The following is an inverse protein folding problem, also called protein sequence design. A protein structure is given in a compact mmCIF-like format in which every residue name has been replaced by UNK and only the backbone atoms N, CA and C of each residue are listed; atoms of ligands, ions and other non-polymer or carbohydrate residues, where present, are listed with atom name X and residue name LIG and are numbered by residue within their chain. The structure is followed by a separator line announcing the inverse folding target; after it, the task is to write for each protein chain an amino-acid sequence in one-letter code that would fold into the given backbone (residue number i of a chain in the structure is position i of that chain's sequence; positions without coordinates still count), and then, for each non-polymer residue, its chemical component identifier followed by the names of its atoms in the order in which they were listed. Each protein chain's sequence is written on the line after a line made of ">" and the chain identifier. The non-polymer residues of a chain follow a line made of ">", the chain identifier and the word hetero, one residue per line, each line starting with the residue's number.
data_IF_819549410965
#
_entry.id   IF_819549410965
#
_cell.length_a   1.000
_cell.length_b   1.000
_cell.length_c   1.000
_cell.angle_alpha   90.00
_cell.angle_beta   90.00
_cell.angle_gamma   90.00
#
_symmetry.space_group_name_H-M   'P 1'
#
loop_
_entity.id
_entity.type
_entity.pdbx_description
1 polymer ?
#
# COMPACT_ATOMS: atom_id res chain seq x y z
N UNK A 1 -26.57 -15.87 -7.30
CA UNK A 1 -27.95 -14.80 -6.63
C UNK A 1 -27.74 -13.60 -7.37
N UNK A 2 -28.83 -13.47 -7.78
CA UNK A 2 -28.66 -12.25 -8.92
C UNK A 2 -30.49 -11.44 -7.76
N UNK A 3 -29.87 -10.43 -7.63
CA UNK A 3 -31.14 -9.08 -7.57
C UNK A 3 -31.50 -8.44 -8.55
N UNK A 4 -32.02 -8.11 -9.07
CA UNK A 4 -32.74 -7.54 -9.73
C UNK A 4 -34.07 -5.99 -9.80
N UNK A 5 -34.10 -5.39 -9.89
CA UNK A 5 -34.60 -3.78 -9.59
C UNK A 5 -34.24 -2.79 -9.74
N UNK A 6 -34.91 -1.40 -9.37
CA UNK A 6 -34.34 -0.28 -9.86
C UNK A 6 -34.15 0.62 -8.31
N UNK A 7 -33.31 1.67 -8.84
CA UNK A 7 -32.74 3.09 -8.12
C UNK A 7 -33.89 3.88 -8.07
N UNK A 8 -34.47 4.14 -6.82
CA UNK A 8 -36.07 4.59 -6.37
C UNK A 8 -35.49 6.80 -6.59
N UNK A 9 -35.77 6.84 -7.66
CA UNK A 9 -35.29 8.15 -7.56
C UNK A 9 -36.06 9.35 -6.51
N UNK A 10 -34.77 10.45 -6.57
CA UNK A 10 -35.21 11.36 -4.93
C UNK A 10 -35.80 10.35 -3.54
N UNK A 11 -35.69 9.28 -3.67
CA UNK A 11 -35.77 8.29 -2.04
C UNK A 11 -34.10 8.15 -1.54
N UNK A 12 -34.08 8.24 -0.21
CA UNK A 12 -33.18 8.30 0.24
C UNK A 12 -33.25 7.50 1.80
N UNK A 13 -33.01 6.69 1.92
CA UNK A 13 -32.73 6.50 3.68
C UNK A 13 -31.24 6.33 4.20
N UNK A 14 -31.34 6.70 5.85
CA UNK A 14 -30.01 6.28 6.30
C UNK A 14 -29.27 5.20 6.08
N UNK A 15 -28.21 4.78 5.62
CA UNK A 15 -27.50 3.79 6.08
C UNK A 15 -26.56 4.00 7.32
N UNK A 16 -25.59 2.93 7.95
CA UNK A 16 -24.87 2.92 8.84
C UNK A 16 -25.48 3.27 10.21
N UNK A 17 -24.87 3.57 11.26
CA UNK A 17 -23.04 3.85 10.97
C UNK A 17 -22.30 1.91 10.43
N UNK A 18 -21.23 1.93 9.75
CA UNK A 18 -21.11 0.52 9.31
C UNK A 18 -19.26 0.65 9.38
N UNK A 19 -18.77 -0.44 10.05
CA UNK A 19 -17.23 -1.20 10.30
C UNK A 19 -16.80 -1.31 8.85
N UNK A 20 -15.77 0.20 8.54
CA UNK A 20 -14.97 0.36 7.71
C UNK A 20 -13.53 -0.53 7.25
N UNK A 21 -13.05 -0.17 6.29
CA UNK A 21 -11.90 -1.18 5.84
C UNK A 21 -10.93 -0.60 6.75
N UNK A 22 -11.12 0.61 6.95
CA UNK A 22 -9.66 2.05 8.43
C UNK A 22 -10.17 0.30 9.58
N UNK A 23 -11.02 -0.40 9.78
CA UNK A 23 -10.99 -0.62 10.79
C UNK A 23 -12.11 0.54 12.21
N UNK A 24 -12.57 1.40 11.68
CA UNK A 24 -13.41 2.24 12.41
C UNK A 24 -14.63 2.03 11.73
N UNK A 25 -15.82 2.86 12.73
CA UNK A 25 -17.05 3.03 12.11
C UNK A 25 -17.21 4.26 11.07
N UNK A 26 -17.84 4.10 9.82
CA UNK A 26 -18.66 5.21 9.39
C UNK A 26 -19.19 5.97 9.94
N UNK A 27 -19.69 7.11 9.98
CA UNK A 27 -21.31 7.55 10.26
C UNK A 27 -22.13 7.38 9.53
N UNK A 28 -23.43 7.64 9.79
CA UNK A 28 -24.58 7.49 8.83
C UNK A 28 -24.82 8.70 7.76
N UNK A 29 -25.19 7.66 6.43
CA UNK A 29 -25.25 9.00 5.06
C UNK A 29 -26.52 8.44 4.25
N UNK A 30 -27.19 9.34 3.56
CA UNK A 30 -28.28 9.05 3.16
C UNK A 30 -27.95 8.67 1.90
N UNK A 31 -28.34 7.25 2.10
CA UNK A 31 -28.02 6.45 0.47
C UNK A 31 -28.92 6.65 -0.53
N UNK A 32 -29.12 6.05 -1.69
CA UNK A 32 -29.98 5.94 -2.55
C UNK A 32 -30.83 4.27 -1.92
N UNK A 33 -32.19 4.69 -2.15
CA UNK A 33 -33.17 2.90 -1.85
C UNK A 33 -32.94 2.25 -3.20
N UNK A 34 -32.39 1.05 -2.86
CA UNK A 34 -32.88 0.11 -3.95
C UNK A 34 -33.91 -1.04 -4.11
N UNK A 35 -35.12 -0.78 -5.03
CA UNK A 35 -36.08 -1.19 -4.68
C UNK A 35 -36.18 -3.04 -5.58
N UNK A 36 -35.78 -4.06 -4.95
CA UNK A 36 -35.71 -5.10 -5.22
C UNK A 36 -37.11 -5.72 -5.85
N UNK A 37 -37.56 -6.21 -7.59
CA UNK A 37 -38.58 -6.28 -8.37
C UNK A 37 -38.16 -8.08 -8.33
N UNK A 38 -36.98 -8.44 -8.51
CA UNK A 38 -37.02 -9.99 -8.65
C UNK A 38 -35.68 -10.58 -7.99
N UNK A 39 -35.73 -12.02 -7.76
CA UNK A 39 -34.27 -12.68 -7.16
C UNK A 39 -34.34 -13.92 -7.70
N UNK A 40 -33.53 -13.97 -8.88
CA UNK A 40 -33.05 -15.34 -9.39
C UNK A 40 -32.04 -15.91 -9.01
N UNK A 41 -31.75 -17.13 -8.71
CA UNK A 41 -30.88 -18.14 -8.35
C UNK A 41 -30.67 -19.50 -8.48
N UNK A 42 -29.65 -20.19 -8.86
CA UNK A 42 -30.08 -21.93 -9.18
C UNK A 42 -29.93 -22.91 -8.01
N UNK A 43 -30.22 -24.09 -8.80
CA UNK A 43 -31.13 -24.90 -7.86
C UNK A 43 -29.92 -24.78 -6.72
N UNK A 44 -30.12 -24.86 -5.16
CA UNK A 44 -28.99 -25.39 -3.81
C UNK A 44 -28.26 -24.06 -3.97
N UNK A 45 -28.83 -22.84 -4.06
CA UNK A 45 -27.83 -21.53 -3.62
C UNK A 45 -26.56 -21.60 -2.28
N UNK A 46 -25.36 -20.86 -3.27
CA UNK A 46 -24.57 -20.37 -2.17
C UNK A 46 -24.63 -19.07 -1.83
N UNK A 47 -24.80 -18.90 -0.77
CA UNK A 47 -24.30 -16.81 -0.44
C UNK A 47 -23.27 -16.75 0.17
N UNK A 48 -22.68 -15.95 -0.68
CA UNK A 48 -21.02 -15.53 -0.40
C UNK A 48 -21.43 -14.13 -0.30
N UNK A 49 -20.63 -14.15 0.98
CA UNK A 49 -20.04 -12.79 1.42
C UNK A 49 -19.57 -12.55 2.10
N UNK A 50 -18.49 -11.00 2.16
CA UNK A 50 -17.50 -10.98 2.70
C UNK A 50 -17.86 -9.42 3.73
N UNK A 51 -16.54 -9.74 4.63
CA UNK A 51 -17.05 -8.54 6.09
C UNK A 51 -15.75 -7.64 5.62
N UNK A 52 -15.57 -6.47 6.34
CA UNK A 52 -14.56 -5.20 5.95
C UNK A 52 -14.70 -4.90 7.48
N UNK A 53 -13.22 -4.74 7.83
CA UNK A 53 -13.19 -3.97 8.87
C UNK A 53 -11.03 -3.69 9.45
N UNK A 54 -10.88 -3.65 10.39
CA UNK A 54 -9.08 -3.59 10.96
C UNK A 54 -8.70 -4.74 9.53
N UNK A 55 -7.59 -4.51 8.36
CA UNK A 55 -6.47 -5.55 7.38
C UNK A 55 -6.00 -6.45 8.54
N UNK A 56 -5.51 -7.78 8.35
CA UNK A 56 -6.06 -8.06 7.04
C UNK A 56 -7.31 -8.92 7.39
N UNK A 57 -8.27 -8.74 5.93
CA UNK A 57 -9.71 -9.35 6.14
C UNK A 57 -9.71 -9.44 4.30
N UNK A 58 -10.74 -10.46 4.12
CA UNK A 58 -10.50 -11.15 2.66
C UNK A 58 -10.50 -9.65 1.78
N UNK A 59 -11.52 -8.68 1.79
CA UNK A 59 -11.41 -7.91 0.86
C UNK A 59 -10.22 -7.19 0.62
N UNK A 60 -9.43 -7.19 1.78
CA UNK A 60 -7.89 -6.52 1.62
C UNK A 60 -7.21 -7.49 0.48
N UNK A 61 -7.15 -8.67 0.55
CA UNK A 61 -6.53 -9.61 -0.66
C UNK A 61 -7.28 -9.43 -1.71
N UNK A 62 -8.53 -8.91 -1.76
CA UNK A 62 -9.17 -8.88 -3.20
C UNK A 62 -8.72 -7.33 -3.87
N UNK A 63 -8.73 -6.16 -2.52
CA UNK A 63 -8.85 -4.64 -2.92
C UNK A 63 -7.73 -4.45 -3.37
N UNK A 64 -6.33 -4.76 -2.54
CA UNK A 64 -5.26 -4.72 -2.46
C UNK A 64 -4.43 -4.70 -3.82
N UNK A 65 -3.98 -6.12 -4.69
CA UNK A 65 -3.51 -6.29 -5.75
C UNK A 65 -4.04 -5.37 -7.04
N UNK A 66 -5.84 -4.93 -6.94
CA UNK A 66 -6.26 -3.82 -7.52
C UNK A 66 -5.86 -2.63 -7.28
N UNK A 67 -5.05 -2.38 -6.18
CA UNK A 67 -4.18 -0.90 -6.05
C UNK A 67 -3.19 -1.17 -6.42
N UNK A 68 -2.23 -2.08 -6.40
CA UNK A 68 -0.99 -2.41 -6.32
C UNK A 68 -1.13 -2.63 -7.96
N UNK A 69 -1.11 -2.63 -8.95
CA UNK A 69 -1.18 -3.49 -10.01
C UNK A 69 -1.55 -1.53 -10.96
N UNK A 70 -2.57 -1.14 -10.69
CA UNK A 70 -2.68 0.17 -11.45
C UNK A 70 -1.17 1.28 -11.04
N UNK A 71 -1.52 1.45 -10.00
CA UNK A 71 -0.25 2.44 -9.51
C UNK A 71 0.86 1.75 -10.48
N UNK A 72 1.47 0.08 -9.99
CA UNK A 72 2.66 0.49 -10.69
C UNK A 72 3.15 0.51 -11.61
N UNK A 73 1.53 0.06 -12.97
CA UNK A 73 1.78 0.64 -14.28
C UNK A 73 1.70 2.17 -14.85
N UNK A 74 0.96 2.75 -13.60
CA UNK A 74 1.26 4.43 -13.50
C UNK A 74 2.28 4.67 -13.42
N UNK A 75 3.40 4.35 -12.52
CA UNK A 75 4.55 4.64 -12.03
C UNK A 75 6.04 4.48 -12.73
N UNK A 76 5.44 2.82 -13.45
CA UNK A 76 6.45 2.33 -14.39
C UNK A 76 6.84 3.13 -15.44
N UNK A 77 5.33 3.33 -16.41
CA UNK A 77 5.18 4.39 -17.00
C UNK A 77 6.45 5.72 -17.53
N UNK A 78 6.62 6.04 -16.51
CA UNK A 78 7.17 7.63 -15.66
C UNK A 78 8.37 7.37 -15.52
N UNK A 79 8.95 6.57 -14.92
CA UNK A 79 9.79 5.76 -13.95
C UNK A 79 10.73 4.04 -13.99
N UNK A 80 10.74 3.98 -15.57
CA UNK A 80 10.79 2.59 -15.44
C UNK A 80 12.22 2.40 -14.34
N UNK A 81 12.67 3.25 -13.60
CA UNK A 81 13.09 3.12 -12.16
C UNK A 81 12.53 1.99 -11.18
N UNK A 82 11.19 2.11 -10.72
CA UNK A 82 10.03 1.53 -10.34
C UNK A 82 10.16 0.13 -10.21
N UNK A 83 10.54 -1.06 -9.19
CA UNK A 83 10.59 -2.30 -9.75
C UNK A 83 9.36 -2.95 -8.97
N UNK A 84 9.02 -2.41 -7.91
CA UNK A 84 7.73 -3.08 -7.35
C UNK A 84 6.93 -1.80 -6.63
N UNK A 85 5.47 -2.24 -6.70
CA UNK A 85 4.88 -1.38 -5.83
C UNK A 85 3.85 -2.02 -4.46
N UNK A 86 4.05 -2.31 -3.66
CA UNK A 86 3.31 -2.66 -2.68
C UNK A 86 2.23 -1.65 -1.87
N UNK A 87 0.82 -1.84 -2.75
CA UNK A 87 -0.32 -0.96 -1.94
C UNK A 87 -1.30 -1.49 -0.98
N UNK A 88 -0.89 -2.87 -0.40
CA UNK A 88 -1.91 -3.76 0.40
C UNK A 88 -2.26 -2.70 1.29
N UNK A 89 -2.07 -2.03 1.70
CA UNK A 89 -1.87 -1.55 3.41
C UNK A 89 -3.28 -0.49 3.30
N UNK A 90 -4.27 -1.29 4.04
CA UNK A 90 -5.42 -0.34 4.02
C UNK A 90 -5.73 -0.10 2.86
N UNK A 91 -5.76 -1.12 1.79
CA UNK A 91 -6.44 0.01 0.35
C UNK A 91 -5.56 0.80 -0.32
N UNK A 92 -4.22 0.81 0.07
CA UNK A 92 -3.38 2.02 -0.60
C UNK A 92 -3.32 2.81 0.00
N UNK A 93 -3.90 3.34 1.31
CA UNK A 93 -3.52 4.52 2.39
C UNK A 93 -2.16 4.52 2.91
N UNK A 94 -1.22 3.44 2.59
CA UNK A 94 0.06 3.41 2.96
C UNK A 94 0.73 2.71 1.37
N UNK A 95 1.62 3.36 0.78
CA UNK A 95 2.23 2.61 -0.20
C UNK A 95 3.73 2.02 0.17
N UNK A 96 4.23 1.04 -0.09
CA UNK A 96 5.74 1.01 -0.31
C UNK A 96 6.32 0.94 -1.30
N UNK A 97 6.98 1.42 -1.94
CA UNK A 97 7.46 1.76 -3.52
C UNK A 97 9.05 1.22 -3.71
N UNK A 98 9.69 -0.16 -4.37
CA UNK A 98 10.72 -0.22 -4.18
C UNK A 98 10.81 0.43 -5.54
N UNK A 99 12.36 1.36 -5.67
CA UNK A 99 13.02 1.94 -6.69
C UNK A 99 14.02 1.61 -7.20
N UNK A 100 14.90 1.79 -8.09
CA UNK A 100 16.25 2.08 -8.60
C UNK A 100 16.70 3.12 -8.40
N UNK A 101 18.28 3.58 -7.72
CA UNK A 101 18.80 4.56 -7.72
C UNK A 101 18.97 5.23 -8.30
N UNK A 102 18.63 6.32 -9.05
CA UNK A 102 19.44 7.28 -9.83
C UNK A 102 20.33 8.68 -9.55
N UNK A 103 19.74 8.92 -8.90
CA UNK A 103 20.81 10.26 -8.27
C UNK A 103 20.07 10.18 -7.11
N UNK A 104 20.89 11.52 -5.81
CA UNK A 104 20.02 11.79 -4.78
C UNK A 104 18.79 12.72 -5.13
N UNK A 105 17.50 12.57 -4.34
CA UNK A 105 16.46 12.98 -3.89
C UNK A 105 15.86 12.70 -5.12
N UNK A 106 15.86 11.73 -5.80
CA UNK A 106 15.39 11.06 -7.25
C UNK A 106 13.74 10.28 -6.57
N UNK A 107 13.89 9.67 -5.57
CA UNK A 107 13.13 8.79 -5.02
C UNK A 107 11.83 9.15 -4.13
N UNK A 108 12.08 10.40 -3.83
CA UNK A 108 11.23 11.56 -3.55
C UNK A 108 9.95 12.19 -4.52
N UNK A 109 10.98 12.04 -5.75
CA UNK A 109 10.31 12.71 -7.02
C UNK A 109 9.22 11.71 -7.39
N UNK A 110 9.32 10.28 -7.11
CA UNK A 110 8.36 9.25 -7.51
C UNK A 110 7.54 9.39 -6.31
N UNK A 111 7.89 9.04 -5.20
CA UNK A 111 6.92 8.95 -4.04
C UNK A 111 5.92 10.62 -4.38
N UNK A 112 6.23 11.26 -4.89
CA UNK A 112 5.04 12.45 -4.74
C UNK A 112 4.47 12.35 -5.84
N UNK A 113 4.77 11.60 -7.25
CA UNK A 113 4.49 11.10 -8.29
C UNK A 113 3.59 10.31 -8.11
N UNK A 114 3.93 9.15 -6.88
CA UNK A 114 2.43 8.32 -6.48
C UNK A 114 1.40 8.49 -5.97
N UNK A 115 1.66 9.85 -5.12
CA UNK A 115 0.63 10.54 -4.93
C UNK A 115 -0.21 10.97 -5.56
N UNK A 116 0.28 11.47 -6.74
CA UNK A 116 -0.40 12.85 -7.61
C UNK A 116 -1.17 11.77 -9.24
N UNK A 117 -0.61 10.54 -8.95
CA UNK A 117 -1.40 9.68 -10.60
C UNK A 117 -2.85 9.71 -10.13
N UNK A 118 -2.93 9.38 -11.05
CA UNK A 118 -4.98 9.33 -11.11
C UNK A 118 -5.46 8.05 -10.44
N UNK A 119 -4.66 6.95 -10.51
CA UNK A 119 -5.15 5.96 -8.91
C UNK A 119 -4.71 6.40 -7.40
N UNK A 120 -3.28 7.04 -7.56
CA UNK A 120 -2.81 7.01 -5.95
C UNK A 120 -3.26 8.74 -5.18
N UNK A 121 -3.73 9.69 -6.29
CA UNK A 121 -4.60 11.27 -5.55
C UNK A 121 -5.51 10.75 -4.46
N UNK A 122 -6.42 9.97 -4.65
CA UNK A 122 -7.26 9.38 -3.56
C UNK A 122 -6.88 8.81 -2.30
N UNK A 123 -5.60 7.81 -2.30
CA UNK A 123 -5.55 6.26 -1.97
C UNK A 123 -4.44 7.28 -0.81
N UNK A 124 -3.26 6.97 -1.59
CA UNK A 124 -2.22 7.52 -1.20
C UNK A 124 -1.55 8.43 -0.11
N UNK A 125 -1.96 8.59 0.92
CA UNK A 125 -1.63 9.26 1.90
C UNK A 125 -0.19 9.19 2.55
N UNK A 126 0.66 8.31 2.61
CA UNK A 126 1.83 8.29 2.99
C UNK A 126 2.29 6.76 1.49
N UNK A 127 3.58 6.78 1.67
CA UNK A 127 4.59 6.97 0.74
C UNK A 127 6.02 6.16 1.28
N UNK A 128 6.28 4.79 1.30
CA UNK A 128 7.95 4.84 2.25
C UNK A 128 8.23 4.14 0.45
N UNK A 129 9.43 4.71 0.27
CA UNK A 129 9.86 4.87 -0.88
C UNK A 129 12.10 3.50 -0.34
N UNK A 130 11.90 2.49 -1.03
CA UNK A 130 13.04 1.72 -0.97
C UNK A 130 13.91 1.65 -1.66
N UNK A 131 15.21 0.92 -1.63
CA UNK A 131 16.18 0.60 -2.84
C UNK A 131 15.24 -0.64 -3.32
N UNK A 132 16.01 -0.93 -4.60
CA UNK A 132 15.87 -1.89 -5.08
C UNK A 132 16.39 -3.56 -4.90
N UNK A 133 16.69 -3.56 -3.67
CA UNK A 133 17.25 -4.78 -3.00
C UNK A 133 16.37 -5.06 -1.72
N UNK A 134 15.06 -4.52 -1.91
CA UNK A 134 14.44 -4.74 -0.24
C UNK A 134 13.04 -4.63 -1.46
N UNK A 135 12.84 -5.98 -0.53
CA UNK A 135 11.37 -6.18 -1.51
C UNK A 135 10.04 -5.39 -0.86
N UNK A 136 9.03 -4.53 -1.19
CA UNK A 136 8.04 -3.98 -0.62
C UNK A 136 7.31 -4.85 0.27
N UNK A 137 7.09 -5.83 -0.31
CA UNK A 137 6.12 -7.16 0.39
C UNK A 137 6.36 -7.83 1.78
N UNK A 138 7.94 -7.53 1.81
CA UNK A 138 8.73 -7.84 3.20
C UNK A 138 8.96 -6.95 4.07
N UNK A 139 8.00 -7.05 5.00
CA UNK A 139 7.86 -6.01 6.05
C UNK A 139 9.03 -5.68 6.72
N UNK A 140 9.74 -7.06 7.89
CA UNK A 140 10.74 -6.78 8.03
C UNK A 140 12.23 -6.11 7.75
N UNK A 141 12.22 -6.26 6.42
CA UNK A 141 12.95 -5.77 5.19
C UNK A 141 13.02 -4.20 5.07
N UNK A 142 11.68 -3.64 4.87
CA UNK A 142 11.09 -2.39 5.13
C UNK A 142 11.37 -1.75 6.12
N UNK A 143 11.09 -2.45 7.81
CA UNK A 143 11.61 -2.00 8.88
C UNK A 143 12.88 -1.51 9.01
N UNK A 144 14.13 -2.38 8.60
CA UNK A 144 15.28 -2.41 8.60
C UNK A 144 15.71 -1.12 7.61
N UNK A 145 15.22 -0.83 6.42
CA UNK A 145 15.48 0.62 5.33
C UNK A 145 15.10 1.30 6.05
N UNK A 146 13.73 1.45 6.62
CA UNK A 146 12.97 2.85 7.70
C UNK A 146 14.42 2.90 8.69
N UNK A 147 14.84 2.10 9.93
CA UNK A 147 15.35 2.36 10.61
C UNK A 147 16.88 2.41 10.53
N UNK A 148 17.55 1.83 9.57
CA UNK A 148 19.17 2.32 9.11
C UNK A 148 18.83 3.11 8.11
N UNK A 149 18.29 3.73 7.07
CA UNK A 149 18.63 4.46 6.45
C UNK A 149 17.85 5.64 6.31
N UNK A 150 16.83 6.27 7.34
CA UNK A 150 16.03 7.28 7.15
C UNK A 150 16.97 8.04 8.53
N UNK A 151 17.33 8.89 7.87
CA UNK A 151 17.52 10.44 8.63
C UNK A 151 15.93 11.35 8.59
N UNK A 152 15.38 11.47 9.64
CA UNK A 152 14.18 12.04 9.46
C UNK A 152 14.17 13.98 9.63
N UNK A 153 15.05 14.33 9.76
CA UNK A 153 15.32 15.72 9.52
C UNK A 153 15.31 16.15 8.17
N UNK A 154 15.80 15.20 7.06
CA UNK A 154 16.27 15.48 6.17
C UNK A 154 15.29 14.26 4.85
N UNK A 155 14.95 13.22 5.29
CA UNK A 155 14.28 12.18 4.43
C UNK A 155 12.62 12.33 4.64
N UNK A 156 11.80 13.31 5.32
CA UNK A 156 10.46 13.19 5.55
C UNK A 156 10.17 14.36 5.24
N UNK A 157 9.07 14.29 3.56
CA UNK A 157 8.00 15.14 2.84
C UNK A 157 6.95 15.07 3.37
N UNK A 158 6.38 15.87 3.98
CA UNK A 158 5.12 16.47 3.89
C UNK A 158 4.76 17.15 3.21
N UNK A 159 3.88 16.80 3.03
CA UNK A 159 2.84 17.99 2.01
C UNK A 159 1.43 18.20 2.34
N UNK A 160 1.17 19.14 2.85
CA UNK A 160 0.08 19.54 3.74
C UNK A 160 -1.33 20.07 2.92
N UNK A 161 -2.37 19.57 3.50
CA UNK A 161 -3.78 20.05 2.95
C UNK A 161 -3.86 19.44 1.78
N UNK A 162 -3.87 18.17 1.43
CA UNK A 162 -3.72 17.40 0.01
C UNK A 162 -4.95 16.14 0.16
N UNK A 163 -5.77 16.14 -1.06
CA UNK A 163 -7.22 15.30 -0.92
C UNK A 163 -6.60 14.08 -0.59
N UNK A 164 -7.52 13.50 0.21
CA UNK A 164 -7.48 11.60 0.57
C UNK A 164 -8.99 11.44 0.33
N UNK A 165 -9.44 10.44 0.05
CA UNK A 165 -10.62 9.33 0.66
C UNK A 165 -11.45 9.77 1.79
N UNK A 166 -12.48 10.25 1.74
CA UNK A 166 -13.13 10.75 3.15
C UNK A 166 -13.62 9.74 4.26
N UNK A 167 -13.08 8.36 4.00
CA UNK A 167 -13.22 7.25 4.73
C UNK A 167 -11.64 7.05 5.71
N UNK A 168 -10.90 8.27 5.65
CA UNK A 168 -9.32 8.11 6.04
C UNK A 168 -9.76 8.64 7.79
N UNK A 169 -9.45 7.83 8.32
CA UNK A 169 -10.40 8.57 9.87
C UNK A 169 -8.93 10.04 10.11
N UNK A 170 -7.62 9.86 9.85
CA UNK A 170 -6.93 10.94 10.13
C UNK A 170 -7.45 11.80 9.48
N UNK A 171 -8.31 12.13 7.89
CA UNK A 171 -8.40 13.56 7.88
C UNK A 171 -9.06 14.66 8.35
N UNK A 172 -8.85 15.87 8.28
CA UNK A 172 -9.86 17.35 8.49
C UNK A 172 -9.59 18.41 7.86
N UNK A 173 -10.37 18.85 7.23
CA UNK A 173 -11.52 17.89 7.62
C UNK A 173 -11.66 16.64 6.41
N UNK A 174 -12.97 15.91 6.83
CA UNK A 174 -13.19 14.75 5.62
C UNK A 174 -12.80 14.86 4.39
N UNK A 175 -11.76 14.32 3.84
CA UNK A 175 -11.00 14.03 2.72
C UNK A 175 -9.77 14.81 2.32
N UNK A 176 -9.86 15.27 3.32
CA UNK A 176 -8.45 16.37 3.46
C UNK A 176 -7.75 16.11 4.68
N UNK A 177 -5.83 15.68 4.17
CA UNK A 177 -4.99 15.50 5.02
C UNK A 177 -3.82 15.92 4.82
N UNK A 178 -2.72 15.54 5.48
CA UNK A 178 -1.31 15.56 5.05
C UNK A 178 -0.86 14.24 5.03
N UNK A 179 -0.06 14.41 3.25
CA UNK A 179 0.73 13.38 2.54
C UNK A 179 1.95 13.18 3.71
N UNK A 180 2.57 12.17 3.60
CA UNK A 180 4.09 12.24 3.86
C UNK A 180 4.98 11.05 3.03
N UNK A 181 5.70 11.43 2.11
CA UNK A 181 6.55 11.00 1.84
C UNK A 181 7.85 10.47 2.51
N UNK A 182 8.59 8.96 3.25
CA UNK A 182 8.99 8.71 3.84
C UNK A 182 10.51 7.99 2.88
N UNK A 183 11.60 8.67 2.77
CA UNK A 183 12.90 8.47 2.01
C UNK A 183 13.46 7.35 2.57
N UNK A 184 13.35 5.74 2.29
CA UNK A 184 14.30 4.69 3.12
C UNK A 184 14.74 4.32 1.63
N UNK A 185 15.66 4.79 1.28
CA UNK A 185 16.73 4.56 0.07
C UNK A 185 18.11 5.72 0.58
N UNK A 186 19.07 4.38 -0.26
CA UNK A 186 20.06 4.25 0.34
C UNK A 186 20.88 5.84 -0.67
N UNK A 187 21.22 6.90 0.07
CA UNK A 187 21.66 8.27 -0.35
C UNK A 187 22.89 7.85 -1.45
N UNK A 188 22.80 8.72 -2.62
CA UNK A 188 23.88 8.59 -3.82
C UNK A 188 23.88 9.80 -4.05
N UNK A 189 25.58 10.00 -4.78
CA UNK A 189 25.35 11.52 -5.27
C UNK A 189 24.08 12.13 -5.87
N UNK A 190 23.89 13.40 -5.83
CA UNK A 190 24.89 14.53 -5.51
C UNK A 190 24.96 13.91 -3.51
N UNK A 191 23.84 13.60 -3.41
CA UNK A 191 23.92 13.56 -1.82
C UNK A 191 24.86 11.90 -1.11
N UNK A 192 26.02 12.72 -0.27
CA UNK A 192 26.65 12.01 0.09
C UNK A 192 26.64 12.20 1.90
N UNK A 193 25.25 11.54 2.25
CA UNK A 193 25.29 11.26 3.65
C UNK A 193 25.60 10.36 4.14
N UNK A 194 25.67 9.71 5.44
CA UNK A 194 26.23 8.17 5.71
C UNK A 194 27.53 7.47 5.32
N UNK A 195 27.34 6.52 5.67
CA UNK A 195 28.35 5.32 5.68
C UNK A 195 27.75 4.12 4.89
N UNK A 196 27.48 4.28 4.13
CA UNK A 196 26.42 3.11 3.29
C UNK A 196 27.50 2.46 1.80
N UNK A 197 28.99 2.57 1.96
CA UNK A 197 29.83 2.28 0.93
C UNK A 197 30.28 0.86 1.68
N UNK A 198 29.79 0.09 2.53
CA UNK A 198 30.48 -1.19 3.19
C UNK A 198 29.50 -1.52 3.36
N UNK A 199 28.42 -2.74 2.56
CA UNK A 199 27.30 -3.12 3.01
C UNK A 199 28.23 -4.83 3.50
N UNK A 200 27.10 -5.28 4.20
CA UNK A 200 27.65 -7.10 4.74
C UNK A 200 27.02 -7.57 3.31
N UNK A 201 28.03 -8.56 2.90
CA UNK A 201 27.96 -9.38 1.60
C UNK A 201 28.56 -10.69 2.45
N UNK A 202 27.58 -11.60 1.72
CA UNK A 202 28.56 -13.52 1.49
C UNK A 202 29.80 -13.30 1.62
N UNK A 203 30.33 -13.70 2.44
CA UNK A 203 31.74 -14.18 1.74
C UNK A 203 31.48 -15.64 0.55
N UNK A 204 32.65 -16.01 0.00
CA UNK A 204 32.50 -16.78 -1.04
C UNK A 204 32.29 -17.62 -0.58
N UNK A 205 32.91 -18.20 0.41
CA UNK A 205 32.64 -19.80 1.10
C UNK A 205 31.03 -19.74 1.65
N UNK A 206 30.16 -18.80 1.88
CA UNK A 206 28.80 -18.99 2.97
C UNK A 206 28.03 -19.90 2.30
N UNK A 207 28.68 -20.14 0.94
CA UNK A 207 27.11 -21.19 0.13
C UNK A 207 27.68 -22.76 0.22
N UNK A 208 28.85 -23.01 0.20
CA UNK A 208 29.85 -24.09 0.64
C UNK A 208 29.20 -24.26 2.36
N UNK A 209 29.44 -23.57 2.81
CA UNK A 209 29.30 -24.18 4.88
C UNK A 209 27.93 -23.86 4.76
N UNK A 210 27.25 -23.64 4.16
CA UNK A 210 25.17 -23.64 4.08
C UNK A 210 25.22 -24.89 3.94
N UNK A 211 25.53 -25.40 2.72
CA UNK A 211 25.41 -26.89 2.07
C UNK A 211 25.91 -27.70 3.09
N UNK A 212 27.22 -27.83 3.78
CA UNK A 212 27.54 -28.29 4.72
C UNK A 212 26.75 -28.22 6.03
N UNK A 213 26.67 -27.14 6.56
CA UNK A 213 25.90 -27.39 7.72
C UNK A 213 24.30 -28.04 7.55
N UNK A 214 23.82 -28.08 6.80
CA UNK A 214 22.82 -28.48 6.14
C UNK A 214 22.44 -29.97 6.52
N UNK A 215 23.71 -30.41 5.43
CA UNK A 215 23.78 -32.01 5.44
C UNK A 215 23.96 -32.30 6.42
N UNK A 216 24.98 -32.06 7.83
CA UNK A 216 24.99 -32.56 9.10
C UNK A 216 23.72 -32.23 9.74
N UNK A 217 22.83 -31.52 10.26
CA UNK A 217 21.49 -31.31 10.52
C UNK A 217 20.52 -32.50 9.62
N UNK A 218 20.47 -32.54 8.56
CA UNK A 218 20.27 -33.78 8.22
C UNK A 218 20.53 -34.63 8.46
N UNK A 219 21.70 -35.10 8.60
CA UNK A 219 22.38 -36.56 9.11
C UNK A 219 22.37 -36.83 10.70
N UNK A 220 21.68 -36.25 11.46
CA UNK A 220 21.46 -35.83 12.55
C UNK A 220 20.24 -36.36 13.20
N UNK A 221 18.90 -36.87 12.31
CA UNK A 221 17.98 -37.21 12.09
C UNK A 221 17.68 -38.90 11.77
#
# INVERSE_FOLDING_TARGET
>A
MILEGVIESRKREIEGPFGEFTGHYSGGRNMTVVRIDKVSYRTKPIFESLYLGMPWTEIDYLMGPATCVPLYQQLKAEFPEVQAVNAMYTHGLLAIISTKKRYGGFARAVGLRAMTTPHGLGYVKMVIMVDEDVDPFNLPQVMWALSSKVNPAGDLVQLPNMSVLELDPGSSPAGITDKLIIDATTPVAPDNRGHYSQPVVDLPETKAWAEKLTAMLAARQ
#
